data_IF_796338038866
#
_entry.id   IF_796338038866
#
_cell.length_a   1.000
_cell.length_b   1.000
_cell.length_c   1.000
_cell.angle_alpha   90.00
_cell.angle_beta   90.00
_cell.angle_gamma   90.00
#
_symmetry.space_group_name_H-M   'P 1'
#
loop_
_entity.id
_entity.type
_entity.pdbx_description
1 polymer ?
#
# COMPACT_ATOMS: atom_id res chain seq x y z
N UNK A 1 3.84 8.04 -13.31
CA UNK A 1 4.66 7.38 -12.41
C UNK A 1 3.43 6.76 -11.61
N UNK A 2 4.36 6.03 -10.76
CA UNK A 2 2.62 5.47 -9.64
C UNK A 2 2.93 5.62 -8.01
N UNK A 3 3.96 6.32 -8.10
CA UNK A 3 4.34 6.95 -6.83
C UNK A 3 5.49 5.68 -5.60
N UNK A 4 5.22 6.61 -4.73
CA UNK A 4 6.04 5.41 -3.40
C UNK A 4 5.12 3.85 -3.12
N UNK A 5 3.42 4.25 -3.72
CA UNK A 5 3.01 3.11 -3.42
C UNK A 5 2.98 1.97 -4.00
N UNK A 6 3.15 2.43 -5.62
CA UNK A 6 3.64 1.57 -6.76
C UNK A 6 5.37 1.13 -6.81
N UNK A 7 6.38 1.87 -6.20
CA UNK A 7 7.58 1.44 -6.14
C UNK A 7 8.15 0.87 -4.66
N UNK A 8 7.96 1.67 -3.68
CA UNK A 8 8.12 0.42 -2.58
C UNK A 8 7.11 -0.76 -1.89
N UNK A 9 5.88 0.31 -2.13
CA UNK A 9 4.68 -0.59 -1.83
C UNK A 9 4.27 -1.87 -2.09
N UNK A 10 4.65 -1.95 -3.36
CA UNK A 10 4.50 -3.55 -4.29
C UNK A 10 5.19 -4.53 -3.38
N UNK A 11 6.17 -4.22 -2.83
CA UNK A 11 6.90 -5.18 -1.74
C UNK A 11 6.39 -5.36 -0.41
N UNK A 12 6.01 -4.15 0.18
CA UNK A 12 5.01 -4.54 1.59
C UNK A 12 4.01 -5.34 1.06
N UNK A 13 3.22 -4.44 0.39
CA UNK A 13 1.81 -5.23 0.00
C UNK A 13 1.76 -7.03 -0.04
N UNK A 14 2.77 -7.00 -1.10
CA UNK A 14 2.53 -8.56 -1.34
C UNK A 14 3.45 -9.73 -0.24
N UNK A 15 4.39 -9.21 1.12
CA UNK A 15 4.53 -9.55 2.27
C UNK A 15 3.19 -10.09 3.13
N UNK A 16 2.59 -8.76 2.93
CA UNK A 16 1.14 -8.36 4.10
C UNK A 16 0.25 -9.53 3.30
N UNK A 17 0.04 -9.41 2.06
CA UNK A 17 -1.09 -10.38 1.46
C UNK A 17 -0.66 -11.77 1.64
N UNK A 18 0.52 -12.57 1.81
CA UNK A 18 0.64 -13.26 1.81
C UNK A 18 0.55 -13.80 3.37
N UNK A 19 0.74 -12.42 4.25
CA UNK A 19 0.52 -13.40 5.80
C UNK A 19 -0.75 -13.16 6.13
N UNK A 20 -1.91 -12.43 5.08
CA UNK A 20 -3.11 -12.28 5.39
C UNK A 20 -3.51 -13.68 5.14
N UNK A 21 -2.45 -14.32 3.92
CA UNK A 21 -3.90 -15.61 3.60
C UNK A 21 -4.81 -14.99 1.74
N UNK A 22 -4.45 -13.63 1.28
CA UNK A 22 -5.15 -12.93 0.60
C UNK A 22 -4.99 -13.99 -0.89
N UNK A 23 -5.27 -14.97 -1.47
CA UNK A 23 -5.41 -15.55 -2.76
C UNK A 23 -5.65 -14.52 -4.20
N UNK A 24 -6.68 -13.59 -3.77
CA UNK A 24 -7.56 -12.90 -4.65
C UNK A 24 -7.32 -10.79 -4.67
N UNK A 25 -8.38 -10.76 -5.09
CA UNK A 25 -8.22 -8.69 -4.88
C UNK A 25 -9.11 -8.39 -4.15
N UNK A 26 -9.00 -7.39 -3.16
CA UNK A 26 -10.28 -7.16 -2.68
C UNK A 26 -11.65 -6.89 -3.02
N UNK A 27 -12.39 -7.04 -1.95
CA UNK A 27 -13.68 -6.13 -2.33
C UNK A 27 -13.96 -4.61 -2.68
N UNK A 28 -13.62 -4.19 -2.33
CA UNK A 28 -13.08 -2.39 -1.71
C UNK A 28 -12.06 -2.28 -1.61
N UNK A 29 -11.31 -1.05 -2.00
CA UNK A 29 -10.33 -0.21 -1.83
C UNK A 29 -10.48 1.49 -1.87
N UNK A 30 -10.06 2.11 -1.42
CA UNK A 30 -10.26 3.09 -0.79
C UNK A 30 -8.74 3.84 -0.55
N UNK A 31 -8.36 5.20 -0.80
CA UNK A 31 -7.22 5.79 -0.82
C UNK A 31 -7.67 7.14 0.01
N UNK A 32 -6.76 7.81 0.88
CA UNK A 32 -6.95 9.37 0.84
C UNK A 32 -5.22 9.84 1.00
N UNK A 33 -5.20 10.87 0.80
CA UNK A 33 -3.98 11.52 0.29
C UNK A 33 -3.54 12.61 -0.68
N UNK A 34 -2.24 12.81 -0.52
CA UNK A 34 -1.67 13.46 -1.65
C UNK A 34 -0.62 14.16 -2.11
N UNK A 35 -0.19 14.61 -2.79
CA UNK A 35 1.19 15.59 -3.04
C UNK A 35 1.10 16.65 -1.89
N UNK A 36 1.85 16.88 -0.76
CA UNK A 36 1.83 17.76 0.07
C UNK A 36 3.13 17.85 0.59
N UNK A 37 3.51 19.25 0.88
CA UNK A 37 4.50 19.43 1.73
C UNK A 37 5.38 20.39 1.08
N UNK A 38 5.70 19.97 -0.39
CA UNK A 38 6.67 20.95 -1.16
C UNK A 38 5.97 21.15 -2.20
N UNK A 39 6.31 21.71 -3.18
CA UNK A 39 5.99 22.23 -4.06
C UNK A 39 7.10 22.01 -5.46
N UNK A 40 6.75 21.59 -6.53
CA UNK A 40 7.87 20.71 -7.76
C UNK A 40 6.54 20.10 -8.82
N UNK A 41 7.44 19.81 -9.85
CA UNK A 41 6.74 19.09 -10.86
C UNK A 41 6.04 17.95 -11.00
N UNK A 42 6.26 17.42 -9.69
CA UNK A 42 5.64 15.85 -9.43
C UNK A 42 3.89 16.04 -9.17
N UNK A 43 3.77 14.82 -9.97
CA UNK A 43 2.27 14.48 -9.99
C UNK A 43 1.11 13.54 -9.64
N UNK A 44 2.68 12.79 -8.50
CA UNK A 44 2.23 11.13 -8.17
C UNK A 44 2.04 11.72 -6.15
N UNK A 45 0.86 11.18 -5.50
CA UNK A 45 1.24 11.42 -4.00
C UNK A 45 2.37 10.95 -3.29
N UNK A 46 2.71 11.73 -2.46
CA UNK A 46 3.78 11.47 -1.32
C UNK A 46 3.88 10.93 -0.22
N UNK A 47 2.34 11.23 0.26
CA UNK A 47 1.44 10.94 1.39
C UNK A 47 0.46 10.49 1.36
N UNK A 48 -0.20 9.15 1.59
CA UNK A 48 -1.16 8.33 1.28
C UNK A 48 -1.48 7.24 2.41
N UNK A 49 -2.70 7.02 2.89
CA UNK A 49 -2.73 5.96 3.62
C UNK A 49 -4.01 5.39 2.32
N UNK A 50 -3.76 3.85 1.93
CA UNK A 50 -4.79 2.89 1.33
C UNK A 50 -5.65 1.56 2.49
N UNK A 51 -6.92 1.66 2.29
CA UNK A 51 -7.44 0.37 2.46
C UNK A 51 -7.67 -0.42 1.85
N UNK A 52 -7.26 -1.83 2.05
CA UNK A 52 -8.30 -2.71 0.67
C UNK A 52 -8.86 -3.96 1.80
N UNK A 53 -10.05 -3.69 2.05
CA UNK A 53 -11.14 -4.71 2.53
C UNK A 53 -11.13 -5.98 1.74
N UNK A 54 -11.19 -7.11 2.69
CA UNK A 54 -11.76 -8.41 1.73
C UNK A 54 -12.79 -8.70 3.05
N UNK A 55 -13.70 -8.97 2.41
CA UNK A 55 -15.10 -9.65 2.82
C UNK A 55 -14.70 -10.98 3.73
N UNK A 56 -14.53 -11.21 5.18
CA UNK A 56 -14.12 -12.52 5.68
C UNK A 56 -12.95 -12.69 5.53
N UNK A 57 -12.07 -11.78 5.42
CA UNK A 57 -10.79 -11.54 5.92
C UNK A 57 -10.11 -10.68 6.23
N UNK A 58 -8.76 -10.51 7.18
CA UNK A 58 -8.33 -9.30 7.62
C UNK A 58 -7.75 -8.21 6.54
N UNK A 59 -8.57 -6.96 7.05
CA UNK A 59 -8.03 -5.32 6.11
C UNK A 59 -6.71 -5.35 5.84
N UNK A 60 -5.94 -5.34 4.66
CA UNK A 60 -4.57 -4.38 4.51
C UNK A 60 -4.78 -2.95 4.14
N UNK A 61 -4.15 -2.34 5.43
CA UNK A 61 -3.43 -0.89 5.37
C UNK A 61 -2.42 -0.37 5.13
N UNK A 62 -2.09 0.40 4.12
CA UNK A 62 -0.95 0.70 3.60
C UNK A 62 -0.79 2.52 3.67
N UNK A 63 0.23 2.72 4.23
CA UNK A 63 0.75 3.73 4.24
C UNK A 63 1.91 4.48 4.15
N UNK A 64 1.88 5.37 3.72
CA UNK A 64 3.37 6.41 3.10
C UNK A 64 3.40 7.54 3.55
N UNK A 65 4.47 8.43 3.73
CA UNK A 65 4.61 9.56 4.36
C UNK A 65 6.27 10.39 3.82
N UNK A 66 5.99 10.60 2.75
CA UNK A 66 6.80 11.27 1.78
C UNK A 66 8.32 12.36 2.56
N UNK A 67 7.42 12.65 3.67
CA UNK A 67 8.05 14.00 4.33
C UNK A 67 8.99 13.71 5.24
N UNK A 68 9.87 13.96 6.14
CA UNK A 68 10.40 13.37 7.38
C UNK A 68 9.43 13.57 8.74
N UNK A 69 9.45 13.30 9.68
CA UNK A 69 8.89 13.11 10.72
C UNK A 69 8.31 14.52 10.80
N UNK A 70 9.48 15.91 10.82
CA UNK A 70 8.60 17.00 11.76
C UNK A 70 9.62 17.99 10.51
N UNK A 71 9.48 19.31 10.70
CA UNK A 71 9.99 20.95 9.62
C UNK A 71 11.28 20.47 10.60
N UNK A 72 11.60 20.53 11.38
CA UNK A 72 12.74 20.59 12.25
C UNK A 72 13.82 19.41 11.83
N UNK A 73 13.34 18.31 11.55
CA UNK A 73 13.82 16.65 11.02
C UNK A 73 14.40 17.54 9.36
N UNK A 74 13.32 18.40 8.82
CA UNK A 74 13.32 18.75 7.12
C UNK A 74 14.88 19.39 6.86
N UNK A 75 15.39 20.52 7.71
CA UNK A 75 16.53 21.00 7.77
C UNK A 75 17.55 20.71 8.16
N UNK A 76 17.61 19.28 8.73
CA UNK A 76 18.78 18.55 9.41
C UNK A 76 18.79 17.53 8.23
N UNK A 77 18.55 16.39 8.36
CA UNK A 77 19.47 15.16 7.51
C UNK A 77 17.74 14.58 6.95
N UNK A 78 16.97 15.41 5.72
CA UNK A 78 15.94 14.54 5.38
C UNK A 78 15.83 13.14 5.38
N UNK A 79 17.00 12.47 4.71
CA UNK A 79 16.74 10.98 4.18
C UNK A 79 16.93 9.63 5.95
N UNK A 80 17.41 10.67 6.71
CA UNK A 80 18.18 10.14 7.78
C UNK A 80 16.57 10.18 9.16
N UNK A 81 16.05 11.05 9.05
CA UNK A 81 14.77 11.44 9.86
C UNK A 81 13.67 11.37 9.35
N UNK A 82 12.86 10.81 8.26
CA UNK A 82 12.00 9.81 7.96
C UNK A 82 10.91 9.52 9.33
N UNK A 83 9.80 9.28 9.26
CA UNK A 83 8.84 8.63 9.85
C UNK A 83 9.25 7.50 10.24
N UNK A 84 8.35 7.05 11.30
CA UNK A 84 8.16 5.61 11.12
C UNK A 84 6.84 5.14 12.37
N UNK A 85 6.17 3.91 11.81
CA UNK A 85 5.17 3.49 13.17
C UNK A 85 5.58 2.32 13.61
N UNK A 86 5.93 2.58 15.42
CA UNK A 86 6.11 1.49 16.23
C UNK A 86 7.43 0.89 16.08
N UNK A 87 8.15 1.69 15.59
CA UNK A 87 9.87 1.32 15.18
C UNK A 87 10.26 0.72 13.85
N UNK A 88 8.83 0.63 12.99
CA UNK A 88 9.10 0.16 11.53
C UNK A 88 9.00 1.50 10.46
N UNK A 89 10.04 1.30 9.85
CA UNK A 89 10.40 2.92 9.23
C UNK A 89 9.99 2.12 7.82
N UNK A 90 10.17 1.14 6.85
CA UNK A 90 9.77 0.27 6.08
C UNK A 90 9.44 -0.87 6.53
N UNK A 91 8.67 -1.64 6.06
CA UNK A 91 8.06 -2.91 6.72
C UNK A 91 6.33 -3.29 6.34
N UNK A 92 6.20 -4.62 7.24
CA UNK A 92 4.81 -4.79 7.80
C UNK A 92 4.86 -4.59 9.22
N UNK A 93 3.51 -4.76 9.55
CA UNK A 93 2.87 -5.07 10.80
C UNK A 93 1.23 -5.45 11.22
N UNK A 94 1.83 -7.20 11.46
CA UNK A 94 0.57 -7.78 11.55
C UNK A 94 0.11 -7.47 13.14
N UNK A 95 -0.82 -7.11 13.19
CA UNK A 95 -2.35 -6.92 14.42
C UNK A 95 -2.86 -8.23 14.13
N UNK A 96 -2.75 -9.22 15.75
CA UNK A 96 -3.39 -10.60 16.22
C UNK A 96 -3.67 -10.36 17.23
N UNK A 97 -4.64 -11.31 17.51
CA UNK A 97 -5.33 -11.50 18.81
C UNK A 97 -4.53 -11.69 19.97
N UNK A 98 -3.03 -12.78 19.67
CA UNK A 98 -2.06 -12.79 20.77
C UNK A 98 -1.42 -12.00 20.88
N UNK A 99 -1.42 -10.75 19.68
CA UNK A 99 -0.04 -10.28 19.95
C UNK A 99 0.19 -9.53 18.29
N UNK A 100 1.59 -9.00 18.19
CA UNK A 100 2.03 -8.61 16.79
C UNK A 100 3.09 -9.35 16.01
N UNK A 101 3.33 -9.31 14.97
CA UNK A 101 4.30 -9.51 14.12
C UNK A 101 5.14 -8.19 13.16
N UNK A 102 6.27 -8.20 13.44
CA UNK A 102 7.08 -6.91 13.03
C UNK A 102 8.02 -7.30 11.77
N UNK A 103 7.74 -7.04 11.09
CA UNK A 103 8.31 -7.05 9.51
C UNK A 103 9.30 -6.23 9.04
N UNK A 104 10.36 -5.98 9.44
CA UNK A 104 11.31 -4.45 9.28
C UNK A 104 12.36 -4.93 8.13
N UNK A 105 12.32 -5.80 7.48
CA UNK A 105 12.81 -6.41 6.28
C UNK A 105 12.31 -7.40 5.15
N UNK A 106 12.91 -7.75 4.06
CA UNK A 106 12.73 -9.05 3.68
C UNK A 106 13.33 -10.41 4.21
N UNK A 107 14.08 -10.34 5.00
CA UNK A 107 14.75 -11.04 5.90
C UNK A 107 14.45 -11.56 7.18
N UNK A 108 13.44 -10.72 7.91
CA UNK A 108 13.14 -10.80 9.36
C UNK A 108 12.30 -10.17 9.96
N UNK A 109 11.57 -11.17 10.88
CA UNK A 109 10.27 -10.86 11.46
C UNK A 109 10.38 -11.64 12.79
N UNK A 110 9.56 -10.74 13.43
CA UNK A 110 9.88 -10.77 15.13
C UNK A 110 8.36 -10.57 15.75
N UNK A 111 8.00 -11.68 16.37
CA UNK A 111 6.34 -11.78 16.93
C UNK A 111 6.67 -11.66 18.52
N UNK A 112 5.64 -11.11 18.94
CA UNK A 112 5.47 -10.43 20.36
C UNK A 112 4.10 -10.74 20.85
N UNK A 113 3.67 -11.09 22.01
CA UNK A 113 3.16 -10.81 22.66
C UNK A 113 1.93 -10.11 22.93
N UNK A 114 1.19 -9.96 23.73
CA UNK A 114 0.47 -8.94 24.26
C UNK A 114 0.54 -7.87 25.09
N UNK A 115 1.84 -8.36 25.78
CA UNK A 115 2.26 -7.30 26.60
C UNK A 115 3.59 -7.00 26.31
N UNK A 116 3.75 -6.95 24.89
CA UNK A 116 4.63 -6.53 23.73
C UNK A 116 6.20 -7.16 23.91
N UNK A 117 6.49 -8.44 24.85
CA UNK A 117 7.51 -9.08 25.14
C UNK A 117 7.90 -9.52 23.74
N UNK A 118 8.96 -9.76 23.17
CA UNK A 118 9.18 -10.83 22.36
C UNK A 118 9.44 -11.99 22.61
N UNK A 119 8.58 -12.54 21.30
CA UNK A 119 8.02 -14.46 21.48
C UNK A 119 9.23 -15.60 20.82
N UNK A 120 9.42 -14.40 19.81
CA UNK A 120 10.38 -15.42 18.76
C UNK A 120 10.67 -14.43 17.89
N UNK A 121 11.56 -14.92 17.09
CA UNK A 121 12.53 -13.73 16.17
C UNK A 121 12.70 -14.99 14.63
N UNK A 122 12.84 -14.60 13.53
CA UNK A 122 13.25 -14.98 12.89
C UNK A 122 14.60 -14.23 11.85
N UNK A 123 15.58 -14.90 11.21
CA UNK A 123 16.25 -13.98 10.29
C UNK A 123 16.55 -14.82 9.37
N UNK A 124 16.41 -15.11 8.23
CA UNK A 124 16.45 -16.48 6.91
C UNK A 124 16.42 -15.47 5.21
N UNK A 125 16.89 -15.57 5.05
CA UNK A 125 16.88 -14.76 3.40
C UNK A 125 16.78 -16.06 2.33
N UNK A 126 16.55 -16.39 1.34
CA UNK A 126 16.63 -17.07 0.16
C UNK A 126 17.37 -17.18 -0.58
N UNK A 127 18.04 -17.50 -1.49
CA UNK A 127 18.32 -16.80 -2.67
C UNK A 127 17.21 -17.39 -4.55
N UNK A 128 16.49 -15.84 -4.54
CA UNK A 128 15.79 -15.71 -5.38
C UNK A 128 16.51 -15.78 -6.51
N UNK A 129 17.57 -15.56 -6.82
CA UNK A 129 18.53 -15.84 -8.19
C UNK A 129 18.56 -17.39 -8.56
N UNK A 130 19.20 -17.82 -7.56
CA UNK A 130 19.38 -19.79 -7.88
C UNK A 130 17.75 -20.11 -7.92
N UNK A 131 16.55 -19.58 -7.34
CA UNK A 131 15.60 -20.36 -7.47
C UNK A 131 14.45 -20.08 -9.22
N UNK A 132 15.38 -18.79 -9.47
CA UNK A 132 14.64 -17.94 -10.58
C UNK A 132 15.46 -19.64 -11.95
N UNK A 133 16.29 -19.85 -11.07
CA UNK A 133 17.17 -20.77 -12.35
C UNK A 133 16.89 -21.90 -12.13
N UNK A 134 16.36 -22.34 -11.08
CA UNK A 134 16.22 -23.55 -10.71
C UNK A 134 14.48 -24.57 -11.71
N UNK A 135 13.42 -23.05 -11.58
CA UNK A 135 12.30 -22.91 -12.11
C UNK A 135 12.63 -22.83 -13.44
N UNK A 136 13.44 -22.25 -13.77
CA UNK A 136 13.68 -22.04 -15.44
C UNK A 136 14.44 -23.69 -15.85
N UNK A 137 14.75 -24.36 -15.38
CA UNK A 137 15.21 -25.58 -15.38
C UNK A 137 14.16 -26.73 -15.42
N UNK A 138 14.09 -26.75 -14.57
CA UNK A 138 12.59 -28.14 -14.07
C UNK A 138 11.44 -28.09 -14.56
N UNK A 139 11.21 -26.61 -14.96
CA UNK A 139 9.98 -25.71 -15.93
C UNK A 139 8.93 -26.07 -15.31
N UNK A 140 8.94 -26.55 -14.02
CA UNK A 140 7.68 -26.42 -12.79
C UNK A 140 7.21 -25.33 -12.45
N UNK A 141 6.33 -24.64 -12.98
CA UNK A 141 5.60 -23.44 -12.30
C UNK A 141 5.88 -23.53 -10.65
N UNK A 142 5.15 -24.87 -9.90
CA UNK A 142 5.35 -24.56 -8.71
C UNK A 142 6.48 -24.22 -8.18
N UNK A 143 8.13 -24.61 -8.53
CA UNK A 143 9.05 -24.53 -7.86
C UNK A 143 9.30 -22.95 -8.07
N UNK A 144 8.94 -22.09 -8.75
CA UNK A 144 8.82 -20.56 -8.68
C UNK A 144 8.32 -19.91 -7.43
N UNK A 145 8.79 -19.13 -6.43
CA UNK A 145 8.14 -19.07 -5.32
C UNK A 145 7.20 -17.60 -5.28
N UNK A 146 7.85 -16.56 -6.59
CA UNK A 146 6.70 -15.52 -6.80
C UNK A 146 6.66 -15.81 -8.77
N UNK A 147 5.48 -16.05 -8.62
CA UNK A 147 4.93 -16.62 -9.67
C UNK A 147 4.25 -15.15 -10.12
N UNK A 148 4.22 -14.78 -11.46
CA UNK A 148 3.83 -14.11 -11.95
C UNK A 148 2.39 -13.58 -11.61
N UNK A 149 1.48 -14.10 -11.14
CA UNK A 149 0.31 -14.05 -10.41
C UNK A 149 0.30 -13.53 -9.19
N UNK A 150 1.63 -13.88 -8.31
CA UNK A 150 1.78 -13.43 -7.24
C UNK A 150 2.03 -11.58 -7.84
N UNK A 151 3.13 -11.61 -8.64
CA UNK A 151 3.20 -9.74 -9.41
C UNK A 151 1.95 -9.31 -9.51
N UNK A 152 1.43 -9.95 -9.94
CA UNK A 152 -0.10 -9.02 -10.91
C UNK A 152 -0.93 -8.97 -9.60
N UNK A 153 -1.34 -9.88 -8.62
CA UNK A 153 -2.13 -9.33 -7.49
C UNK A 153 -0.89 -8.38 -6.81
N UNK A 154 -0.16 -8.31 -6.27
CA UNK A 154 0.82 -7.24 -5.32
C UNK A 154 0.61 -6.32 -6.35
N UNK A 155 0.84 -5.84 -7.61
CA UNK A 155 0.86 -4.62 -8.45
C UNK A 155 -0.60 -3.99 -8.30
N UNK A 156 -1.19 -4.72 -8.38
CA UNK A 156 -2.73 -4.62 -9.00
C UNK A 156 -3.10 -3.83 -7.53
N UNK A 157 -3.10 -4.48 -6.30
CA UNK A 157 -3.43 -3.50 -5.17
C UNK A 157 -2.84 -1.96 -4.98
N UNK A 158 -1.52 -2.10 -5.14
CA UNK A 158 -0.83 -0.63 -5.47
C UNK A 158 -1.85 0.68 -6.65
N UNK A 159 -2.12 -0.44 -7.68
CA UNK A 159 -3.09 0.54 -8.61
C UNK A 159 -4.21 0.91 -8.33
N UNK A 160 -4.97 -0.12 -7.73
CA UNK A 160 -6.36 0.15 -7.24
C UNK A 160 -6.26 1.65 -5.86
N UNK A 161 -5.26 1.25 -5.19
CA UNK A 161 -4.83 2.49 -4.31
C UNK A 161 -4.93 3.80 -5.28
N UNK A 162 -3.81 3.63 -5.78
CA UNK A 162 -3.73 4.99 -6.64
C UNK A 162 -4.99 5.46 -7.75
N UNK A 163 -5.93 4.31 -8.37
CA UNK A 163 -6.67 4.79 -9.28
C UNK A 163 -7.78 5.26 -8.03
N UNK A 164 -7.78 5.14 -7.03
CA UNK A 164 -9.01 5.16 -5.86
C UNK A 164 -8.96 7.10 -6.02
N UNK A 165 -7.59 7.31 -5.89
CA UNK A 165 -6.64 8.51 -4.92
C UNK A 165 -7.21 9.50 -6.72
N UNK A 166 -7.14 8.83 -7.47
CA UNK A 166 -7.05 9.87 -9.09
C UNK A 166 -8.56 10.35 -9.39
N UNK A 167 -9.40 9.70 -8.90
CA UNK A 167 -10.65 9.75 -9.35
C UNK A 167 -11.44 10.30 -8.64
N UNK A 168 -10.68 10.75 -7.22
CA UNK A 168 -11.42 11.29 -5.79
C UNK A 168 -11.75 12.48 -6.39
N UNK A 169 -11.97 13.11 -4.67
CA UNK A 169 -11.78 14.44 -4.99
C UNK A 169 -11.45 15.32 -3.64
N UNK A 170 -11.26 16.59 -3.69
CA UNK A 170 -11.06 17.39 -2.27
C UNK A 170 -11.85 16.95 -0.66
N UNK A 171 -11.97 16.99 0.17
CA UNK A 171 -12.38 16.38 1.30
C UNK A 171 -11.85 17.37 2.60
N UNK A 172 -12.99 17.39 3.45
CA UNK A 172 -12.50 17.55 4.81
C UNK A 172 -12.48 16.32 5.65
N UNK A 173 -12.21 16.67 6.65
CA UNK A 173 -11.49 15.77 7.52
C UNK A 173 -12.97 15.09 8.22
N UNK A 174 -13.92 15.50 8.27
CA UNK A 174 -15.28 14.30 8.29
C UNK A 174 -15.49 14.11 7.40
N UNK A 175 -15.24 14.11 6.24
CA UNK A 175 -15.51 13.37 5.00
C UNK A 175 -14.92 12.18 5.12
N UNK A 176 -13.52 12.29 5.37
CA UNK A 176 -12.29 11.35 5.55
C UNK A 176 -12.91 10.11 6.33
N UNK A 177 -12.76 10.62 8.11
CA UNK A 177 -13.14 10.26 8.93
C UNK A 177 -14.33 9.08 8.87
N UNK A 178 -15.41 9.65 8.28
CA UNK A 178 -16.51 8.69 7.17
C UNK A 178 -16.28 7.86 6.50
N UNK A 179 -15.53 8.02 5.69
CA UNK A 179 -14.70 7.18 4.76
C UNK A 179 -14.43 5.75 5.35
N UNK A 180 -13.60 6.61 6.21
CA UNK A 180 -12.40 5.15 7.28
C UNK A 180 -13.00 4.52 8.34
N UNK A 181 -14.65 5.48 9.00
CA UNK A 181 -14.94 4.79 10.32
C UNK A 181 -15.41 3.52 10.37
N UNK A 182 -15.49 2.93 9.54
CA UNK A 182 -16.09 1.24 9.37
C UNK A 182 -14.62 0.31 9.50
N UNK A 183 -13.68 0.88 9.76
CA UNK A 183 -12.26 -0.15 9.58
C UNK A 183 -11.26 1.01 10.78
N UNK A 184 -11.17 0.45 12.19
CA UNK A 184 -10.60 1.54 13.35
C UNK A 184 -9.00 1.80 12.96
N UNK A 185 -8.84 0.80 12.24
CA UNK A 185 -7.49 1.34 12.12
C UNK A 185 -6.94 2.24 10.87
N UNK A 186 -7.74 1.89 9.78
CA UNK A 186 -7.69 3.24 8.56
C UNK A 186 -7.69 4.59 9.33
N UNK A 187 -8.72 4.57 10.32
CA UNK A 187 -8.73 5.70 10.96
C UNK A 187 -7.82 6.29 11.57
N UNK A 188 -7.70 5.23 12.57
CA UNK A 188 -6.56 5.87 13.14
C UNK A 188 -5.23 6.45 12.16
N UNK A 189 -4.94 5.72 11.22
CA UNK A 189 -3.64 5.66 9.42
C UNK A 189 -3.57 6.84 9.20
N UNK A 190 -5.07 7.00 9.22
CA UNK A 190 -5.49 8.80 8.92
C UNK A 190 -4.79 9.82 10.06
N UNK A 191 -5.34 9.54 10.96
CA UNK A 191 -5.38 10.60 12.07
C UNK A 191 -4.04 10.73 12.43
N UNK A 192 -2.72 9.75 12.20
CA UNK A 192 -1.32 9.38 11.83
C UNK A 192 -1.01 10.43 10.81
N UNK A 193 -1.55 10.34 9.45
CA UNK A 193 -1.14 11.25 8.51
C UNK A 193 -1.15 12.51 8.67
N UNK A 194 -2.55 13.02 9.35
CA UNK A 194 -2.48 14.20 9.52
C UNK A 194 -1.89 15.21 10.29
N UNK A 195 -1.41 14.38 11.29
CA UNK A 195 -0.61 14.65 12.74
C UNK A 195 0.98 14.67 12.19
N UNK A 196 1.40 14.27 11.01
CA UNK A 196 2.77 14.31 10.40
C UNK A 196 2.82 15.23 9.29
N UNK A 197 1.68 15.71 8.78
CA UNK A 197 1.14 16.63 7.86
C UNK A 197 1.60 18.07 8.77
N UNK A 198 0.57 17.94 9.70
CA UNK A 198 0.59 19.04 10.74
C UNK A 198 2.16 19.59 11.17
N UNK A 199 2.63 18.45 11.55
CA UNK A 199 3.92 18.57 12.33
C UNK A 199 5.04 19.18 11.31
N UNK A 200 5.16 18.57 9.94
CA UNK A 200 5.45 19.14 9.06
C UNK A 200 4.92 20.60 8.44
N UNK A 201 4.16 21.63 8.76
CA UNK A 201 3.94 22.75 8.87
C UNK A 201 2.79 22.98 7.69
N UNK A 202 2.41 21.87 7.19
CA UNK A 202 1.38 21.29 5.96
C UNK A 202 0.33 22.62 6.61
N UNK A 203 -0.50 22.98 5.94
CA UNK A 203 -1.30 23.88 5.81
C UNK A 203 -3.14 23.00 5.05
N UNK A 204 -3.90 22.25 5.96
CA UNK A 204 -5.10 21.85 5.47
C UNK A 204 -5.68 22.13 4.47
N UNK A 205 -5.87 23.32 5.29
CA UNK A 205 -7.07 23.86 4.85
C UNK A 205 -7.16 24.58 3.58
N UNK A 206 -5.89 25.10 3.16
CA UNK A 206 -5.34 25.65 2.02
C UNK A 206 -5.47 24.58 1.18
N UNK A 207 -4.47 23.19 1.61
CA UNK A 207 -3.72 22.58 0.44
C UNK A 207 -4.48 21.00 1.02
N UNK A 208 -6.01 20.77 0.79
CA UNK A 208 -7.07 20.02 0.88
C UNK A 208 -6.69 18.10 1.06
N UNK A 209 -6.40 17.59 1.80
CA UNK A 209 -6.54 16.02 1.40
C UNK A 209 -7.81 16.00 0.12
N UNK A 210 -7.10 14.90 -0.52
CA UNK A 210 -8.18 13.91 -1.72
C UNK A 210 -8.46 12.77 -1.14
N UNK A 211 -9.80 12.66 -1.14
CA UNK A 211 -10.43 11.35 -0.97
C UNK A 211 -10.78 10.94 -1.93
N UNK A 212 -10.21 9.89 -1.87
CA UNK A 212 -10.33 8.73 -2.86
C UNK A 212 -11.69 7.84 -3.22
N UNK A 213 -12.06 7.99 -4.29
CA UNK A 213 -13.12 7.39 -4.83
C UNK A 213 -13.68 5.81 -3.98
N UNK A 214 -14.04 5.34 -3.56
CA UNK A 214 -14.39 3.99 -3.00
C UNK A 214 -14.41 2.85 -4.08
N UNK A 215 -13.29 2.13 -4.42
CA UNK A 215 -13.48 1.46 -5.65
C UNK A 215 -13.94 -0.28 -5.01
N UNK A 216 -15.21 -0.42 -5.60
CA UNK A 216 -15.83 -2.03 -5.81
C UNK A 216 -14.80 -2.93 -6.70
N UNK A 217 -13.93 -4.12 -6.67
CA UNK A 217 -13.78 -5.08 -7.68
C UNK A 217 -14.61 -6.01 -7.43
N UNK A 218 -14.47 -6.89 -9.13
CA UNK A 218 -15.55 -7.68 -8.80
C UNK A 218 -14.19 -9.06 -8.80
N UNK A 219 -14.15 -9.77 -7.91
CA UNK A 219 -13.23 -10.52 -7.17
C UNK A 219 -12.98 -11.81 -8.49
N UNK A 220 -13.96 -12.25 -9.44
CA UNK A 220 -13.78 -13.05 -10.28
C UNK A 220 -12.97 -12.41 -11.63
N UNK A 221 -13.65 -11.49 -12.28
CA UNK A 221 -12.79 -10.70 -13.05
C UNK A 221 -12.24 -9.82 -12.80
N UNK A 222 -11.67 -9.03 -11.98
CA UNK A 222 -10.53 -8.35 -11.23
C UNK A 222 -11.37 -6.78 -11.78
N UNK A 223 -12.65 -6.70 -12.24
CA UNK A 223 -13.03 -5.23 -12.94
C UNK A 223 -13.80 -4.42 -11.99
N UNK A 224 -13.00 -3.22 -12.08
CA UNK A 224 -13.86 -1.92 -11.31
C UNK A 224 -15.25 -1.85 -11.72
N UNK A 225 -16.31 -1.79 -10.41
CA UNK A 225 -17.78 -2.01 -10.70
C UNK A 225 -17.82 -0.99 -10.30
N UNK A 226 -18.95 -0.53 -10.59
CA UNK A 226 -19.75 1.30 -10.37
C UNK A 226 -19.17 2.30 -10.63
N UNK A 227 -17.78 2.58 -11.32
CA UNK A 227 -17.03 3.99 -11.84
C UNK A 227 -16.32 3.00 -12.95
N UNK A 228 -17.15 3.66 -13.98
CA UNK A 228 -16.75 3.64 -15.35
C UNK A 228 -15.61 4.84 -15.62
N UNK A 229 -15.34 5.89 -15.32
CA UNK A 229 -14.16 6.47 -15.19
C UNK A 229 -12.67 5.52 -14.50
N UNK A 230 -12.95 5.17 -13.63
CA UNK A 230 -11.77 3.88 -12.91
C UNK A 230 -11.58 2.97 -13.71
N UNK A 231 -12.94 2.39 -14.21
CA UNK A 231 -12.79 0.95 -14.75
C UNK A 231 -11.95 1.49 -16.14
N UNK A 232 -11.84 2.52 -17.29
CA UNK A 232 -11.41 3.31 -18.35
C UNK A 232 -10.00 3.00 -17.67
N UNK A 233 -9.68 3.90 -16.75
CA UNK A 233 -8.55 4.33 -16.38
C UNK A 233 -7.45 2.84 -15.92
N UNK A 234 -7.98 2.36 -15.75
CA UNK A 234 -7.29 0.59 -15.25
C UNK A 234 -7.16 -0.42 -16.60
N UNK A 235 -7.46 0.39 -17.91
CA UNK A 235 -7.48 -0.45 -19.31
C UNK A 235 -6.84 0.30 -20.15
N UNK A 236 -5.78 0.69 -20.00
CA UNK A 236 -4.89 1.62 -21.13
C UNK A 236 -5.17 1.12 -22.75
N UNK A 237 -5.43 2.04 -23.49
CA UNK A 237 -5.44 2.25 -24.71
C UNK A 237 -3.99 1.96 -25.34
N UNK A 238 -3.76 0.93 -25.91
CA UNK A 238 -2.49 0.54 -26.36
C UNK A 238 -1.90 0.91 -28.15
N UNK A 239 -1.17 1.44 -28.16
CA UNK A 239 -0.24 2.14 -29.25
C UNK A 239 0.08 0.93 -30.05
N UNK A 240 -0.58 1.05 -31.43
CA UNK A 240 0.21 0.51 -32.52
C UNK A 240 1.31 0.35 -32.46
N UNK A 241 2.11 -0.64 -32.78
CA UNK A 241 1.85 -2.04 -33.21
C UNK A 241 1.73 -2.88 -31.71
N UNK A 242 1.85 -1.88 -30.39
CA UNK A 242 2.45 -2.54 -29.13
C UNK A 242 1.25 -2.86 -28.28
N UNK A 243 0.54 -3.59 -29.36
CA UNK A 243 -0.75 -4.10 -28.08
C UNK A 243 -0.66 -5.42 -28.08
N UNK A 244 -1.32 -5.34 -26.33
CA UNK A 244 -1.20 -7.16 -25.88
C UNK A 244 -2.27 -7.80 -25.97
N UNK A 245 -2.09 -9.40 -27.24
CA UNK A 245 -3.40 -9.87 -27.68
C UNK A 245 -4.14 -9.93 -26.42
N UNK A 246 -5.47 -10.11 -27.27
CA UNK A 246 -6.67 -10.85 -26.19
C UNK A 246 -6.15 -12.15 -25.85
N UNK A 247 -5.42 -12.70 -26.56
CA UNK A 247 -5.32 -14.39 -26.11
C UNK A 247 -4.16 -14.61 -26.61
N UNK A 248 -3.55 -15.32 -25.21
CA UNK A 248 -1.95 -15.82 -24.82
C UNK A 248 -1.20 -17.14 -24.77
#
# INVERSE_FOLDING_TARGET
>A
GNGDLGNQGVHQMDIARWIAGHDGLPDLSVSVGGRLGYDDDGNTPNTQVVMHHYEGGPDLIFEVRGLPRDKAAQAEDWGGRMDSAFGVRIGVLVNCEGGALRIPSYESATAFDRDSVEVKSWREGGDHFANFVDAVRSRERGDLTADIHEGDLSSTLCHLGNLSLRVGRPATMEDIQDAMTKVPLAAESCLRMVAHLEANGVDLEKTPLTRGAALRVDGKSGEIVGNEVAARLAHPEYRAPFVVPSEV
#
